data_IF_728877057029
#
_entry.id   IF_728877057029
#
_cell.length_a   1.000
_cell.length_b   1.000
_cell.length_c   1.000
_cell.angle_alpha   90.00
_cell.angle_beta   90.00
_cell.angle_gamma   90.00
#
_symmetry.space_group_name_H-M   'P 1'
#
loop_
_entity.id
_entity.type
_entity.pdbx_description
1 polymer ?
#
# COMPACT_ATOMS: atom_id res chain seq x y z
N UNK A 1 -75.22 2.60 -38.01
CA UNK A 1 -73.54 2.85 -38.14
C UNK A 1 -72.91 3.70 -37.68
N UNK A 2 -73.55 4.73 -37.34
CA UNK A 2 -72.96 5.98 -36.30
C UNK A 2 -72.37 5.13 -35.02
N UNK A 3 -73.27 4.13 -34.18
CA UNK A 3 -72.66 3.42 -33.23
C UNK A 3 -71.64 2.28 -33.46
N UNK A 4 -71.02 1.87 -34.61
CA UNK A 4 -70.38 0.89 -34.86
C UNK A 4 -68.49 1.81 -35.08
N UNK A 5 -68.97 3.10 -35.75
CA UNK A 5 -68.01 4.03 -35.83
C UNK A 5 -67.57 4.44 -34.54
N UNK A 6 -68.47 4.86 -33.67
CA UNK A 6 -67.48 5.22 -32.40
C UNK A 6 -67.25 4.32 -31.41
N UNK A 7 -67.80 2.94 -31.40
CA UNK A 7 -67.33 1.89 -30.82
C UNK A 7 -65.70 1.64 -31.43
N UNK A 8 -65.42 1.86 -32.97
CA UNK A 8 -64.68 1.38 -33.78
C UNK A 8 -63.22 2.68 -32.84
N UNK A 9 -63.41 3.94 -33.29
CA UNK A 9 -62.86 4.92 -33.11
C UNK A 9 -62.52 4.51 -31.34
N UNK A 10 -63.57 4.15 -30.13
CA UNK A 10 -62.81 4.13 -28.81
C UNK A 10 -61.64 2.85 -28.87
N UNK A 11 -62.63 1.73 -29.49
CA UNK A 11 -61.20 0.77 -29.43
C UNK A 11 -60.22 1.16 -29.87
N UNK A 12 -59.96 1.92 -30.87
CA UNK A 12 -58.29 2.40 -31.71
C UNK A 12 -57.61 3.25 -30.41
N UNK A 13 -58.43 4.44 -30.16
CA UNK A 13 -57.89 5.44 -28.81
C UNK A 13 -57.75 4.55 -27.83
N UNK A 14 -58.39 3.58 -26.99
CA UNK A 14 -57.90 2.68 -25.91
C UNK A 14 -56.75 0.96 -26.21
N UNK A 15 -56.31 1.68 -27.59
CA UNK A 15 -54.98 0.47 -27.91
C UNK A 15 -54.05 1.42 -28.16
N UNK A 16 -54.48 2.39 -28.91
CA UNK A 16 -53.59 3.48 -28.81
C UNK A 16 -52.74 4.29 -27.26
N UNK A 17 -53.66 4.55 -26.50
CA UNK A 17 -53.73 4.71 -25.36
C UNK A 17 -52.72 3.79 -24.53
N UNK A 18 -53.47 2.23 -24.77
CA UNK A 18 -52.47 1.14 -24.32
C UNK A 18 -51.23 0.90 -24.50
N UNK A 19 -51.35 1.10 -25.71
CA UNK A 19 -49.38 1.38 -26.49
C UNK A 19 -48.68 2.17 -25.84
N UNK A 20 -48.64 3.24 -25.94
CA UNK A 20 -48.25 4.43 -25.10
C UNK A 20 -47.69 4.16 -23.64
N UNK A 21 -49.09 3.38 -22.89
CA UNK A 21 -48.62 3.15 -21.10
C UNK A 21 -47.49 2.53 -21.38
N UNK A 22 -47.84 1.36 -22.05
CA UNK A 22 -46.72 -0.05 -22.45
C UNK A 22 -45.27 0.29 -22.37
N UNK A 23 -45.03 1.80 -23.61
CA UNK A 23 -44.19 2.07 -24.01
C UNK A 23 -43.85 2.93 -22.73
N UNK A 24 -44.36 4.03 -22.41
CA UNK A 24 -44.02 4.70 -21.33
C UNK A 24 -43.60 3.84 -19.89
N UNK A 25 -44.23 2.70 -19.76
CA UNK A 25 -44.24 1.75 -18.40
C UNK A 25 -42.14 0.95 -19.28
N UNK A 26 -41.89 0.38 -20.34
CA UNK A 26 -41.00 -0.20 -20.80
C UNK A 26 -39.54 0.87 -20.75
N UNK A 27 -39.83 1.89 -20.84
CA UNK A 27 -39.30 3.85 -20.84
C UNK A 27 -38.86 3.26 -19.44
N UNK A 28 -39.52 3.57 -18.67
CA UNK A 28 -39.40 3.50 -17.14
C UNK A 28 -38.61 2.50 -16.52
N UNK A 29 -38.37 1.11 -17.07
CA UNK A 29 -38.35 0.14 -16.70
C UNK A 29 -36.88 0.08 -17.15
N UNK A 30 -36.30 0.39 -18.38
CA UNK A 30 -35.30 0.73 -19.17
C UNK A 30 -34.47 1.56 -17.79
N UNK A 31 -35.08 2.88 -18.08
CA UNK A 31 -34.59 3.68 -17.56
C UNK A 31 -33.80 3.83 -15.82
N UNK A 32 -34.74 2.96 -15.41
CA UNK A 32 -34.34 2.35 -13.92
C UNK A 32 -33.71 1.14 -13.96
N UNK A 33 -33.74 0.45 -14.42
CA UNK A 33 -32.45 -0.72 -14.91
C UNK A 33 -31.35 0.12 -15.45
N UNK A 34 -31.10 0.61 -16.07
CA UNK A 34 -30.06 1.65 -16.54
C UNK A 34 -28.99 2.23 -15.52
N UNK A 35 -30.26 3.11 -14.43
CA UNK A 35 -29.86 3.50 -13.14
C UNK A 35 -29.54 2.78 -12.31
N UNK A 36 -29.46 1.31 -11.88
CA UNK A 36 -29.21 0.46 -11.28
C UNK A 36 -27.84 -0.01 -11.35
N UNK A 37 -27.56 -0.59 -12.89
CA UNK A 37 -26.90 -1.02 -13.35
C UNK A 37 -25.45 0.40 -12.96
N UNK A 38 -25.76 1.30 -13.32
CA UNK A 38 -24.44 2.71 -13.39
C UNK A 38 -24.07 2.55 -11.62
N UNK A 39 -25.34 2.56 -10.79
CA UNK A 39 -24.78 2.18 -9.53
C UNK A 39 -24.38 1.09 -8.89
N UNK A 40 -24.56 0.21 -9.65
CA UNK A 40 -23.83 -0.85 -9.31
C UNK A 40 -22.35 -1.31 -9.92
N UNK A 41 -22.04 -0.37 -10.88
CA UNK A 41 -21.02 -0.19 -11.65
C UNK A 41 -20.24 0.49 -10.75
N UNK A 42 -20.56 1.69 -10.32
CA UNK A 42 -19.76 2.59 -9.90
C UNK A 42 -19.24 2.61 -8.41
N UNK A 43 -20.34 1.24 -7.65
CA UNK A 43 -20.09 0.80 -6.05
C UNK A 43 -19.09 -0.44 -6.65
N UNK A 44 -19.29 -0.74 -7.62
CA UNK A 44 -18.10 -2.18 -8.05
C UNK A 44 -16.78 -1.26 -8.07
N UNK A 45 -16.70 -0.10 -9.03
CA UNK A 45 -15.24 0.42 -8.96
C UNK A 45 -15.08 1.16 -8.05
N UNK A 46 -15.76 1.65 -7.12
CA UNK A 46 -15.20 2.29 -5.92
C UNK A 46 -14.55 1.34 -4.81
N UNK A 47 -15.21 0.36 -4.92
CA UNK A 47 -14.34 -1.02 -4.31
C UNK A 47 -13.38 -1.51 -4.63
N UNK A 48 -13.71 -1.99 -6.16
CA UNK A 48 -11.82 -2.01 -6.42
C UNK A 48 -10.96 -1.04 -6.22
N UNK A 49 -11.43 0.57 -6.27
CA UNK A 49 -10.18 1.39 -6.24
C UNK A 49 -9.86 2.21 -4.81
N UNK A 50 -11.23 1.38 -3.77
CA UNK A 50 -10.47 1.04 -2.44
C UNK A 50 -9.45 0.01 -2.13
N UNK A 51 -9.86 -1.22 -2.68
CA UNK A 51 -8.82 -2.37 -2.41
C UNK A 51 -7.90 -2.13 -3.33
N UNK A 52 -7.31 -1.17 -4.12
CA UNK A 52 -5.61 -0.87 -4.73
C UNK A 52 -5.29 0.31 -3.99
N UNK A 53 -6.04 1.17 -3.67
CA UNK A 53 -5.41 1.92 -2.50
C UNK A 53 -4.89 0.95 -1.26
N UNK A 54 -5.43 0.14 -0.54
CA UNK A 54 -5.44 -0.73 0.33
C UNK A 54 -3.87 -1.65 0.19
N UNK A 55 -3.73 -1.76 -0.98
CA UNK A 55 -2.92 -2.93 -1.35
C UNK A 55 -1.70 -1.94 -1.21
N UNK A 56 -1.44 -0.65 -2.23
CA UNK A 56 -0.63 0.24 -2.24
C UNK A 56 -0.22 0.61 -1.28
N UNK A 57 -1.01 0.97 0.02
CA UNK A 57 -0.25 1.18 1.45
C UNK A 57 0.40 0.67 2.25
N UNK A 58 -0.52 -1.02 1.80
CA UNK A 58 0.46 -1.68 2.42
C UNK A 58 1.61 -1.92 2.23
N UNK A 59 1.86 -2.42 0.43
CA UNK A 59 3.18 -2.49 0.02
C UNK A 59 3.93 -1.49 0.72
N UNK A 60 4.04 -0.34 0.47
CA UNK A 60 4.54 1.34 0.83
C UNK A 60 4.70 0.77 2.70
N UNK A 61 4.02 0.86 3.27
CA UNK A 61 4.53 0.19 4.81
C UNK A 61 5.34 -0.63 5.08
N UNK A 62 5.19 -2.02 4.33
CA UNK A 62 6.53 -2.97 4.18
C UNK A 62 7.32 -2.54 3.44
N UNK A 63 7.52 -2.13 2.61
CA UNK A 63 8.70 -1.30 2.44
C UNK A 63 9.46 -0.21 3.19
N UNK A 64 7.98 0.52 3.63
CA UNK A 64 9.57 1.22 4.98
C UNK A 64 9.67 0.51 6.34
N UNK A 65 8.95 -0.60 6.69
CA UNK A 65 9.59 -1.61 7.77
C UNK A 65 10.83 -2.02 7.39
N UNK A 66 11.06 -2.77 6.08
CA UNK A 66 11.91 -3.72 5.86
C UNK A 66 13.08 -2.42 5.56
N UNK A 67 12.72 -1.23 5.11
CA UNK A 67 14.05 -0.37 5.24
C UNK A 67 14.61 0.57 6.79
N UNK A 68 13.39 0.40 7.69
CA UNK A 68 13.87 0.42 8.87
C UNK A 68 14.65 -0.29 9.50
N UNK A 69 14.26 -1.59 9.09
CA UNK A 69 14.93 -3.06 9.73
C UNK A 69 16.49 -2.81 9.16
N UNK A 70 16.77 -2.66 7.90
CA UNK A 70 17.77 -2.34 7.34
C UNK A 70 18.82 -1.48 7.90
N UNK A 71 18.52 -0.95 7.98
CA UNK A 71 18.78 0.91 8.90
C UNK A 71 19.10 0.36 10.24
N UNK A 72 18.64 -0.30 10.69
CA UNK A 72 19.04 -0.91 12.52
C UNK A 72 20.23 -1.81 12.17
N UNK A 73 19.98 -2.72 11.22
CA UNK A 73 21.01 -4.10 10.87
C UNK A 73 22.39 -2.98 11.14
N UNK A 74 22.52 -2.34 9.53
CA UNK A 74 23.46 -1.41 9.39
C UNK A 74 24.20 -0.42 10.61
N UNK A 75 23.30 -0.15 11.46
CA UNK A 75 23.86 0.82 12.37
C UNK A 75 24.09 -0.38 13.64
N UNK A 76 23.88 -1.03 13.74
CA UNK A 76 24.28 -2.36 14.61
C UNK A 76 25.34 -2.87 14.20
N UNK A 77 25.57 -3.16 12.91
CA UNK A 77 26.78 -3.65 12.50
C UNK A 77 27.92 -2.63 12.35
N UNK A 78 27.49 -1.21 12.07
CA UNK A 78 28.46 -0.17 12.36
C UNK A 78 29.08 -0.24 13.80
N UNK A 79 28.20 -0.44 14.73
CA UNK A 79 28.77 -0.06 16.07
C UNK A 79 28.93 -1.33 16.78
N UNK A 80 28.79 -2.95 15.76
CA UNK A 80 30.04 -4.04 16.07
C UNK A 80 31.29 -3.56 15.68
N UNK A 81 31.37 -3.25 14.78
CA UNK A 81 32.62 -2.95 13.85
C UNK A 81 33.31 -1.37 14.89
N UNK A 82 32.82 -0.77 14.81
CA UNK A 82 33.67 0.76 15.72
C UNK A 82 33.93 0.04 16.91
N UNK A 83 33.15 -0.79 17.62
CA UNK A 83 33.54 -1.57 19.05
C UNK A 83 33.90 -2.08 18.82
N UNK A 84 34.62 -3.73 17.69
CA UNK A 84 35.96 -4.27 18.08
C UNK A 84 36.84 -3.48 17.53
N UNK A 85 37.13 -2.60 16.89
CA UNK A 85 37.95 -1.21 16.74
C UNK A 85 38.65 -0.93 17.39
N UNK A 86 37.94 -0.21 18.35
CA UNK A 86 38.06 0.21 19.66
C UNK A 86 39.22 -0.71 20.78
N UNK A 87 38.29 -2.29 20.77
CA UNK A 87 38.97 -2.89 21.84
C UNK A 87 40.73 -3.26 21.01
N UNK A 88 40.50 -3.34 19.95
CA UNK A 88 41.78 -4.01 19.23
C UNK A 88 42.78 -2.87 19.38
N UNK A 89 42.35 -1.30 19.22
CA UNK A 89 43.19 -0.42 19.20
C UNK A 89 43.67 -0.36 20.61
N UNK A 90 42.86 -0.65 21.89
CA UNK A 90 43.04 -0.92 23.25
C UNK A 90 44.29 -1.54 23.45
N UNK A 91 43.63 -3.04 22.97
CA UNK A 91 45.18 -4.18 22.67
C UNK A 91 45.85 -3.64 22.62
N UNK A 92 46.41 -3.20 21.01
CA UNK A 92 47.80 -2.84 20.95
C UNK A 92 48.15 -1.89 21.68
N UNK A 93 47.34 -0.41 22.14
CA UNK A 93 48.30 0.23 22.70
C UNK A 93 48.61 -0.05 24.61
N UNK A 94 47.89 -1.53 24.98
CA UNK A 94 48.36 -1.99 25.90
C UNK A 94 49.55 -2.74 25.58
N UNK A 95 49.90 -3.99 24.92
CA UNK A 95 50.89 -4.45 24.21
C UNK A 95 52.21 -3.42 23.71
N UNK A 96 51.72 -2.24 23.25
CA UNK A 96 53.14 -1.17 22.74
C UNK A 96 53.23 -0.57 24.37
N UNK A 97 52.51 -0.37 25.49
CA UNK A 97 53.24 0.23 26.59
C UNK A 97 53.58 -1.14 27.62
N UNK A 98 53.88 -2.47 27.45
CA UNK A 98 54.02 -3.31 27.88
C UNK A 98 55.48 -3.67 27.20
N UNK A 99 55.53 -3.65 26.30
CA UNK A 99 56.91 -3.36 25.27
C UNK A 99 57.86 -2.21 25.48
N UNK A 100 57.28 -0.80 25.86
CA UNK A 100 57.99 -0.03 26.10
C UNK A 100 58.34 -0.12 27.04
N UNK A 101 57.63 -0.75 28.33
CA UNK A 101 58.09 -1.37 29.89
C UNK A 101 59.30 -2.09 30.09
N UNK A 102 59.13 -2.97 29.05
CA UNK A 102 59.62 -4.30 29.26
C UNK A 102 61.61 -3.63 28.18
N UNK A 103 61.27 -2.83 27.42
CA UNK A 103 62.71 -1.73 26.66
C UNK A 103 63.23 -1.20 27.77
N UNK A 104 62.42 -0.37 28.51
CA UNK A 104 63.05 0.66 29.51
C UNK A 104 63.87 -0.39 30.90
N UNK A 105 63.48 -1.35 31.33
CA UNK A 105 63.75 -2.24 32.12
C UNK A 105 64.94 -2.96 31.62
N UNK A 106 65.28 -3.28 30.29
CA UNK A 106 66.22 -4.10 29.68
C UNK A 106 67.27 -3.02 29.85
N UNK A 107 67.48 -1.93 29.23
CA UNK A 107 67.67 -0.48 29.49
C UNK A 107 68.10 -0.06 30.38
N UNK A 108 67.58 0.32 31.67
CA UNK A 108 68.14 -0.06 33.14
C UNK A 108 68.79 -1.01 33.50
N UNK A 109 68.89 -2.17 33.57
CA UNK A 109 69.66 -3.41 33.57
C UNK A 109 71.25 -3.26 32.99
N UNK A 110 71.01 -2.87 31.32
CA UNK A 110 71.76 -2.76 31.01
C UNK A 110 73.07 -1.60 30.96
N UNK A 111 72.42 -1.07 31.81
CA UNK A 111 72.92 0.49 32.27
C UNK A 111 73.59 0.15 33.72
N UNK A 112 73.62 -0.89 34.34
CA UNK A 112 74.25 -1.80 35.90
C UNK A 112 75.64 -2.56 35.87
N UNK A 113 75.30 -3.01 34.32
CA UNK A 113 76.36 -3.93 33.32
C UNK A 113 77.69 -2.87 32.90
#
# INVERSE_FOLDING_TARGET
>A
MAVRVEAAIRERVESELACERVQQQVAAMVAAGRQKLREEVQAQLEREKQALLAEARRKEEQKRKEQEELERMLEENQRKVEEAQRRAAEARAREEGLRHKERESVNAVGWRV
#
